data_IF_582477298668
#
_entry.id   IF_582477298668
#
_cell.length_a   1.000
_cell.length_b   1.000
_cell.length_c   1.000
_cell.angle_alpha   90.00
_cell.angle_beta   90.00
_cell.angle_gamma   90.00
#
_symmetry.space_group_name_H-M   'P 1'
#
loop_
_entity.id
_entity.type
_entity.pdbx_description
1 polymer ?
#
# COMPACT_ATOMS: atom_id res chain seq x y z
N UNK A 1 12.87 -15.08 24.03
CA UNK A 1 12.39 -15.49 22.77
C UNK A 1 13.63 -16.69 21.97
N UNK A 2 13.57 -17.57 21.86
CA UNK A 2 14.81 -18.38 21.12
C UNK A 2 15.00 -17.80 19.77
N UNK A 3 15.96 -17.61 18.95
CA UNK A 3 16.11 -17.35 17.31
C UNK A 3 15.41 -18.38 17.06
N UNK A 4 14.79 -19.71 16.94
CA UNK A 4 13.89 -20.43 16.44
C UNK A 4 12.62 -20.12 16.42
N UNK A 5 11.88 -19.56 17.52
CA UNK A 5 10.75 -19.14 18.14
C UNK A 5 10.56 -18.11 17.02
N UNK A 6 11.39 -17.06 17.05
CA UNK A 6 10.96 -15.45 15.84
C UNK A 6 11.47 -16.24 14.54
N UNK A 7 12.09 -17.04 13.78
CA UNK A 7 11.74 -17.75 12.87
C UNK A 7 10.76 -17.90 12.44
N UNK A 8 9.91 -18.72 13.27
CA UNK A 8 9.09 -19.69 13.14
C UNK A 8 7.79 -18.92 12.85
N UNK A 9 7.73 -17.52 13.60
CA UNK A 9 6.48 -16.56 13.74
C UNK A 9 6.55 -15.74 12.17
N UNK A 10 7.55 -15.97 11.61
CA UNK A 10 7.86 -15.00 10.21
C UNK A 10 7.49 -15.40 9.33
N UNK A 11 8.26 -17.23 8.94
CA UNK A 11 7.60 -17.68 8.13
C UNK A 11 5.88 -18.01 8.03
N UNK A 12 5.84 -18.32 9.47
CA UNK A 12 4.07 -18.82 9.41
C UNK A 12 3.47 -16.91 8.71
N UNK A 13 3.57 -16.15 9.40
CA UNK A 13 3.65 -14.20 8.68
C UNK A 13 3.67 -13.96 7.19
N UNK A 14 4.74 -14.71 6.24
CA UNK A 14 5.29 -15.04 5.24
C UNK A 14 3.90 -15.74 4.40
N UNK A 15 4.13 -17.39 4.84
CA UNK A 15 2.81 -17.76 4.52
C UNK A 15 1.36 -17.59 3.95
N UNK A 16 1.17 -16.87 5.51
CA UNK A 16 -0.16 -15.87 6.00
C UNK A 16 -0.38 -14.92 4.54
N UNK A 17 0.96 -13.94 4.41
CA UNK A 17 0.74 -12.56 3.33
C UNK A 17 0.59 -13.74 1.81
N UNK A 18 1.15 -14.90 1.46
CA UNK A 18 1.14 -15.22 0.35
C UNK A 18 -0.17 -15.74 -0.25
N UNK A 19 -0.80 -16.55 0.65
CA UNK A 19 -1.94 -17.28 0.73
C UNK A 19 -3.22 -16.26 0.58
N UNK A 20 -3.04 -14.82 1.54
CA UNK A 20 -4.15 -13.92 1.73
C UNK A 20 -3.97 -13.43 0.13
N UNK A 21 -3.15 -12.66 -0.18
CA UNK A 21 -2.98 -12.10 -1.65
C UNK A 21 -3.52 -12.80 -2.95
N UNK A 22 -3.29 -14.15 -2.35
CA UNK A 22 -3.43 -14.85 -3.91
C UNK A 22 -4.81 -15.30 -3.71
N UNK A 23 -5.38 -15.76 -2.61
CA UNK A 23 -6.81 -16.56 -2.35
C UNK A 23 -7.86 -15.77 -1.63
N UNK A 24 -7.56 -14.71 -1.24
CA UNK A 24 -8.34 -13.93 -0.20
C UNK A 24 -7.62 -14.29 1.10
N UNK A 25 -8.37 -13.34 2.41
CA UNK A 25 -8.72 -13.89 3.42
C UNK A 25 -9.54 -14.94 3.80
N UNK A 26 -10.84 -14.70 3.48
CA UNK A 26 -12.14 -15.73 4.20
C UNK A 26 -11.40 -16.93 3.43
N UNK A 27 -11.47 -17.53 1.85
CA UNK A 27 -11.00 -18.58 1.52
C UNK A 27 -10.01 -19.37 2.41
N UNK A 28 -8.52 -18.65 2.95
CA UNK A 28 -7.52 -18.88 3.31
C UNK A 28 -7.96 -19.34 4.55
N UNK A 29 -7.38 -21.27 4.77
CA UNK A 29 -7.38 -21.81 6.39
C UNK A 29 -5.96 -21.46 7.15
N UNK A 30 -6.02 -21.64 7.87
CA UNK A 30 -4.56 -21.70 9.23
C UNK A 30 -4.19 -23.07 8.84
N UNK A 31 -5.12 -24.44 8.68
CA UNK A 31 -4.30 -25.52 8.00
C UNK A 31 -3.51 -25.06 6.81
N UNK A 32 -4.09 -24.49 5.72
CA UNK A 32 -2.92 -24.19 4.56
C UNK A 32 -1.84 -23.61 4.63
N UNK A 33 -2.49 -22.16 5.76
CA UNK A 33 -0.69 -21.45 6.09
C UNK A 33 0.23 -22.29 6.97
N UNK A 34 -0.51 -23.25 7.83
CA UNK A 34 0.39 -24.04 8.57
C UNK A 34 1.56 -24.91 7.15
N UNK A 35 0.74 -25.30 6.76
CA UNK A 35 1.45 -26.54 5.59
C UNK A 35 1.97 -25.62 4.91
N UNK A 36 2.28 -25.12 4.35
CA UNK A 36 3.06 -23.86 3.43
C UNK A 36 4.41 -23.34 4.32
N UNK A 37 4.08 -22.67 5.75
CA UNK A 37 5.25 -22.65 6.25
C UNK A 37 6.02 -23.22 7.18
N UNK A 38 5.27 -25.04 7.14
CA UNK A 38 6.22 -25.98 7.37
C UNK A 38 6.16 -25.91 9.22
N UNK A 39 5.15 -25.47 9.57
CA UNK A 39 4.66 -25.10 10.90
C UNK A 39 3.35 -26.14 11.42
N UNK A 40 3.50 -26.56 12.81
CA UNK A 40 2.26 -27.08 13.49
C UNK A 40 0.95 -26.09 13.37
N UNK A 41 -0.48 -26.22 13.55
CA UNK A 41 -1.43 -25.53 13.60
C UNK A 41 -1.61 -24.92 15.38
N UNK A 42 -0.75 -25.71 15.92
CA UNK A 42 -0.78 -24.77 17.38
C UNK A 42 0.15 -24.00 17.46
N UNK A 43 0.88 -23.84 17.05
CA UNK A 43 2.11 -22.58 16.80
C UNK A 43 1.22 -21.45 16.16
N UNK A 44 0.54 -21.08 15.65
CA UNK A 44 -0.40 -20.61 14.80
C UNK A 44 -1.41 -19.52 16.13
N UNK A 45 -1.72 -20.65 16.87
CA UNK A 45 -2.92 -20.24 17.80
C UNK A 45 -1.56 -19.57 19.63
N UNK A 46 -0.73 -20.11 19.56
CA UNK A 46 0.13 -19.54 19.97
C UNK A 46 0.80 -18.47 19.90
N UNK A 47 1.25 -17.90 18.45
CA UNK A 47 1.95 -16.76 18.43
C UNK A 47 0.98 -15.92 17.84
N UNK A 48 -0.06 -15.83 17.47
CA UNK A 48 -1.03 -15.00 17.01
C UNK A 48 -2.35 -14.91 17.81
N UNK A 49 -3.42 -16.29 18.49
CA UNK A 49 -4.51 -16.37 18.86
C UNK A 49 -5.49 -16.68 17.84
N UNK A 50 -4.82 -16.66 16.62
CA UNK A 50 -6.06 -16.43 15.36
C UNK A 50 -5.70 -15.98 14.47
N UNK A 51 -6.44 -16.74 12.93
CA UNK A 51 -6.47 -15.84 11.88
C UNK A 51 -6.14 -14.42 12.04
N UNK A 52 -7.17 -14.04 12.60
CA UNK A 52 -8.05 -12.41 12.35
C UNK A 52 -6.35 -11.76 13.26
N UNK A 53 -6.07 -12.51 13.98
CA UNK A 53 -4.86 -11.53 14.75
C UNK A 53 -3.55 -11.71 13.80
N UNK A 54 -3.42 -12.83 12.88
CA UNK A 54 -2.36 -13.36 12.47
C UNK A 54 -2.44 -11.71 11.09
N UNK A 55 -3.71 -11.60 10.54
CA UNK A 55 -3.82 -10.71 9.32
C UNK A 55 -3.59 -8.87 10.17
N UNK A 56 -3.88 -9.03 11.45
CA UNK A 56 -3.07 -7.56 11.84
C UNK A 56 -1.91 -7.21 12.07
N UNK A 57 -1.10 -8.64 12.52
CA UNK A 57 0.06 -8.70 12.59
C UNK A 57 1.25 -9.04 11.58
N UNK A 58 0.42 -9.29 9.92
CA UNK A 58 0.78 -8.96 8.80
C UNK A 58 1.06 -7.12 8.46
N UNK A 59 0.67 -6.55 8.72
CA UNK A 59 0.56 -5.10 8.98
C UNK A 59 1.16 -4.53 10.03
N UNK A 60 1.22 -4.67 10.63
CA UNK A 60 2.60 -4.48 12.05
C UNK A 60 3.73 -5.08 11.74
N UNK A 61 3.88 -6.02 10.78
CA UNK A 61 5.49 -6.58 10.23
C UNK A 61 5.55 -5.84 8.87
N UNK A 62 4.93 -5.69 8.00
CA UNK A 62 5.20 -5.70 6.78
C UNK A 62 4.94 -3.79 6.19
N UNK A 63 4.46 -3.38 6.84
CA UNK A 63 4.00 -1.78 6.52
C UNK A 63 5.20 -1.31 6.29
N UNK A 64 5.11 -0.22 5.87
CA UNK A 64 6.76 0.46 6.13
C UNK A 64 6.45 2.16 7.02
N UNK A 65 5.76 1.37 8.54
CA UNK A 65 5.84 2.45 9.62
C UNK A 65 6.59 3.36 9.40
N UNK A 66 8.17 2.96 9.62
CA UNK A 66 9.04 3.84 10.01
C UNK A 66 9.79 4.93 8.93
N UNK A 67 9.30 4.57 7.51
CA UNK A 67 9.45 5.38 6.36
C UNK A 67 8.28 6.36 6.39
N UNK A 68 6.97 6.24 6.59
CA UNK A 68 6.44 7.32 6.71
C UNK A 68 6.60 8.02 8.30
N UNK A 69 6.15 7.35 9.23
CA UNK A 69 6.26 8.32 10.26
C UNK A 69 7.86 9.27 11.06
N UNK A 70 8.81 8.64 10.31
CA UNK A 70 10.20 9.71 9.86
C UNK A 70 9.80 11.09 9.42
N UNK A 71 9.18 10.90 8.22
CA UNK A 71 8.55 12.69 7.92
C UNK A 71 7.98 13.49 8.68
N UNK A 72 8.59 14.40 8.40
CA UNK A 72 8.53 15.38 8.85
C UNK A 72 7.64 16.67 7.97
N UNK A 73 6.17 16.22 7.91
CA UNK A 73 5.37 16.85 6.84
C UNK A 73 5.50 18.22 6.63
N UNK A 74 6.00 18.76 7.61
CA UNK A 74 6.14 20.45 7.85
C UNK A 74 7.68 21.08 6.89
N UNK A 75 8.01 19.93 6.96
CA UNK A 75 9.55 20.29 6.01
C UNK A 75 9.33 20.42 4.36
N UNK A 76 8.13 19.64 3.79
CA UNK A 76 8.20 19.54 2.63
C UNK A 76 7.26 20.42 1.94
N UNK A 77 7.21 21.35 1.31
CA UNK A 77 6.32 22.63 0.55
C UNK A 77 5.50 21.06 -0.67
N UNK A 78 4.12 22.05 -0.63
CA UNK A 78 3.25 20.98 -1.17
C UNK A 78 3.53 20.37 -2.67
N UNK A 79 4.27 20.46 -3.64
CA UNK A 79 4.61 19.95 -4.31
C UNK A 79 5.59 19.02 -4.29
N UNK A 80 6.90 18.99 -3.43
CA UNK A 80 7.35 18.01 -3.06
C UNK A 80 6.63 16.60 -2.21
N UNK A 81 5.89 17.30 -1.38
CA UNK A 81 4.75 16.33 -0.81
C UNK A 81 3.85 15.10 -1.66
N UNK A 82 3.61 15.62 -2.67
CA UNK A 82 2.74 14.95 -4.14
C UNK A 82 4.27 14.14 -4.89
N UNK A 83 5.07 14.92 -5.14
CA UNK A 83 6.18 14.03 -5.57
C UNK A 83 6.34 12.61 -4.73
N UNK A 84 6.69 12.98 -3.43
CA UNK A 84 6.92 11.93 -2.29
C UNK A 84 6.04 10.88 -2.22
N UNK A 85 5.07 11.29 -2.23
CA UNK A 85 3.39 9.94 -2.02
C UNK A 85 3.78 9.37 -3.26
N UNK A 86 4.01 10.13 -4.48
CA UNK A 86 3.88 9.14 -5.44
C UNK A 86 5.31 8.37 -5.84
N UNK A 87 6.25 8.86 -5.11
CA UNK A 87 7.22 7.55 -4.90
C UNK A 87 7.21 6.90 -4.08
N UNK A 88 6.95 6.75 -2.87
CA UNK A 88 6.85 5.92 -1.89
C UNK A 88 5.81 5.03 -2.16
N UNK A 89 4.87 5.67 -2.47
CA UNK A 89 3.20 4.34 -2.94
C UNK A 89 3.88 3.34 -3.80
N UNK A 90 4.99 4.00 -5.40
CA UNK A 90 5.13 3.31 -6.23
C UNK A 90 5.95 2.44 -5.45
N UNK A 91 7.03 2.94 -4.62
CA UNK A 91 8.15 2.03 -4.33
C UNK A 91 7.89 0.82 -3.51
N UNK A 92 6.24 1.18 -2.48
CA UNK A 92 5.72 -0.19 -2.22
C UNK A 92 5.05 -0.81 -2.74
N UNK A 93 4.61 -0.50 -3.76
CA UNK A 93 3.67 -1.49 -4.78
C UNK A 93 4.52 -2.23 -5.45
N UNK A 94 6.23 -1.94 -5.97
CA UNK A 94 7.23 -2.75 -6.20
C UNK A 94 7.71 -3.53 -5.10
N UNK A 95 7.74 -3.51 -4.35
CA UNK A 95 8.45 -3.87 -3.08
C UNK A 95 7.57 -4.91 -2.70
N UNK A 96 6.03 -4.41 -2.31
CA UNK A 96 5.41 -5.72 -1.81
C UNK A 96 4.20 -5.72 -2.20
N UNK A 97 3.92 -6.19 -3.43
CA UNK A 97 2.61 -6.37 -4.20
C UNK A 97 1.68 -6.66 -3.44
N UNK A 98 2.16 -8.22 -2.92
CA UNK A 98 1.33 -8.91 -2.03
C UNK A 98 0.25 -8.29 -0.94
N UNK A 99 0.90 -7.23 -0.28
CA UNK A 99 0.29 -6.63 0.55
C UNK A 99 -0.37 -5.68 0.25
N UNK A 100 -0.30 -4.77 -0.81
CA UNK A 100 -1.15 -3.98 -1.98
C UNK A 100 -2.09 -5.05 -2.21
N UNK A 101 -1.63 -5.95 -2.98
CA UNK A 101 -3.24 -6.96 -3.62
C UNK A 101 -4.26 -7.49 -2.06
N UNK A 102 -3.84 -7.85 -1.02
CA UNK A 102 -4.57 -7.85 0.56
C UNK A 102 -5.51 -6.68 0.49
N UNK A 103 -4.65 -5.28 0.84
CA UNK A 103 -5.24 -4.30 1.13
C UNK A 103 -6.67 -3.74 0.03
N UNK A 104 -6.33 -3.78 -0.97
CA UNK A 104 -6.95 -3.46 -2.33
C UNK A 104 -8.45 -4.43 -2.14
N UNK A 105 -7.61 -6.28 -1.92
CA UNK A 105 -8.99 -6.71 -2.34
C UNK A 105 -10.09 -6.72 -0.63
N UNK A 106 -9.45 -6.32 0.09
CA UNK A 106 -10.67 -5.67 1.60
C UNK A 106 -10.92 -4.62 1.35
N UNK A 107 -10.61 -3.39 0.70
CA UNK A 107 -11.43 -2.24 0.19
C UNK A 107 -12.45 -2.25 -0.88
N UNK A 108 -12.08 -2.91 -1.57
CA UNK A 108 -13.09 -3.64 -2.69
C UNK A 108 -14.15 -4.32 -2.06
N UNK A 109 -14.35 -5.55 -1.41
CA UNK A 109 -14.89 -6.04 -0.61
C UNK A 109 -15.56 -5.48 1.09
N UNK A 110 -14.96 -4.29 1.07
CA UNK A 110 -15.72 -3.56 1.82
C UNK A 110 -15.56 -4.10 3.65
N UNK A 111 -14.61 -4.96 3.97
CA UNK A 111 -14.42 -5.91 4.89
C UNK A 111 -14.78 -5.28 6.04
N UNK A 112 -15.04 -5.55 7.18
CA UNK A 112 -14.66 -5.24 8.54
C UNK A 112 -12.95 -5.04 9.53
N UNK A 113 -12.08 -6.36 7.85
CA UNK A 113 -10.91 -5.84 8.33
C UNK A 113 -10.04 -4.41 7.82
N UNK A 114 -11.08 -3.67 7.12
CA UNK A 114 -10.50 -2.24 6.97
C UNK A 114 -10.12 -1.63 8.10
N UNK A 115 -10.57 -1.49 8.82
CA UNK A 115 -10.64 -0.88 10.21
C UNK A 115 -9.15 -1.22 11.02
N UNK A 116 -8.63 -2.22 10.42
CA UNK A 116 -7.45 -2.62 10.88
C UNK A 116 -6.65 -1.58 9.50
N UNK A 117 -6.41 -1.93 8.35
CA UNK A 117 -5.87 -1.47 7.46
C UNK A 117 -5.59 0.31 7.29
N UNK A 118 -6.83 1.01 7.86
CA UNK A 118 -7.38 2.44 7.80
C UNK A 118 -6.07 2.79 8.87
N UNK A 119 -5.50 1.96 9.95
CA UNK A 119 -4.77 2.77 11.18
C UNK A 119 -3.26 2.80 10.41
N UNK A 120 -2.92 2.01 9.33
CA UNK A 120 -1.44 2.06 8.54
C UNK A 120 -1.75 3.25 7.60
N UNK A 121 -2.80 2.89 6.73
CA UNK A 121 -2.74 3.36 5.49
C UNK A 121 -3.63 5.20 5.27
N UNK A 122 -4.23 4.95 6.17
CA UNK A 122 -4.88 6.38 6.25
C UNK A 122 -3.74 8.30 6.77
N UNK A 123 -2.79 7.40 7.25
CA UNK A 123 -1.97 8.86 7.90
C UNK A 123 -1.07 9.12 6.65
N UNK A 124 -0.65 8.29 6.05
CA UNK A 124 -0.27 8.65 4.94
C UNK A 124 -1.23 9.20 3.60
N UNK A 125 -2.44 9.29 3.18
CA UNK A 125 -3.01 9.90 2.69
C UNK A 125 -3.79 11.33 2.96
N UNK A 126 -3.72 11.05 4.51
CA UNK A 126 -3.98 12.13 5.36
C UNK A 126 -3.13 13.00 5.03
N UNK A 127 -1.59 13.30 4.98
CA UNK A 127 -0.60 14.10 4.48
C UNK A 127 -0.66 14.81 2.99
N UNK A 128 -0.89 13.53 2.33
CA UNK A 128 -1.70 14.13 0.75
C UNK A 128 -2.55 15.08 1.00
N UNK A 129 -3.50 14.54 1.45
CA UNK A 129 -4.98 15.49 1.40
C UNK A 129 -4.03 17.01 1.97
N UNK A 130 -3.45 17.15 2.95
CA UNK A 130 -3.41 18.39 3.89
C UNK A 130 -2.52 19.32 2.29
N UNK A 131 -1.17 19.02 2.00
CA UNK A 131 -0.81 19.36 0.88
C UNK A 131 -1.91 19.75 -0.44
N UNK A 132 -2.56 18.81 -0.86
CA UNK A 132 -3.33 19.62 -1.86
C UNK A 132 -4.07 20.98 -1.44
N UNK A 133 -4.68 20.83 -0.29
CA UNK A 133 -5.16 21.65 0.51
C UNK A 133 -4.33 23.12 0.48
N UNK A 134 -3.35 23.12 1.11
CA UNK A 134 -2.36 24.12 1.33
C UNK A 134 -1.90 24.49 -0.39
N UNK A 135 -1.61 23.52 -1.16
CA UNK A 135 -1.16 23.91 -2.36
C UNK A 135 -2.01 24.82 -3.30
N UNK A 136 -3.25 24.06 -3.08
CA UNK A 136 -4.57 25.12 -3.79
C UNK A 136 -4.82 26.55 -2.95
N UNK A 137 -4.55 26.58 -1.57
CA UNK A 137 -4.28 28.11 -0.87
C UNK A 137 -3.52 28.81 -1.36
N UNK A 138 -2.02 28.32 -1.65
CA UNK A 138 -0.86 28.78 -2.30
C UNK A 138 -0.87 29.49 -3.98
N UNK A 139 -1.93 28.68 -4.33
CA UNK A 139 -2.08 29.05 -5.70
C UNK A 139 -1.13 27.97 -6.59
N UNK A 140 -0.43 26.86 -5.85
CA UNK A 140 -0.15 26.24 -6.92
C UNK A 140 -0.45 25.31 -7.71
N UNK A 141 -1.82 24.93 -7.03
CA UNK A 141 -2.51 23.85 -7.45
C UNK A 141 -4.22 24.83 -7.79
N UNK A 142 -4.67 23.84 -9.19
CA UNK A 142 -5.89 24.45 -9.64
C UNK A 142 -7.02 23.17 -9.73
N UNK A 143 -7.83 22.53 -8.72
CA UNK A 143 -8.80 21.84 -8.92
C UNK A 143 -10.19 22.31 -8.42
N UNK A 144 -11.19 21.66 -8.61
CA UNK A 144 -12.56 22.15 -8.74
C UNK A 144 -12.74 21.52 -6.84
N UNK A 145 -12.44 20.22 -6.75
CA UNK A 145 -12.99 19.55 -5.47
C UNK A 145 -12.10 18.73 -4.84
N UNK A 146 -11.54 19.23 -3.48
CA UNK A 146 -10.33 18.82 -3.01
C UNK A 146 -10.50 16.86 -3.09
N UNK A 147 -11.66 16.69 -2.88
CA UNK A 147 -11.97 15.02 -2.77
C UNK A 147 -11.74 14.50 -4.35
N UNK A 148 -12.07 15.03 -5.02
CA UNK A 148 -11.90 14.63 -6.41
C UNK A 148 -10.61 13.89 -6.47
N UNK A 149 -9.71 15.15 -6.45
CA UNK A 149 -8.24 15.56 -6.75
C UNK A 149 -7.27 14.33 -5.83
N UNK A 150 -7.92 13.94 -4.71
CA UNK A 150 -7.11 13.04 -3.97
C UNK A 150 -7.88 11.87 -4.45
N UNK A 151 -8.99 11.65 -4.16
CA UNK A 151 -9.21 10.22 -5.32
C UNK A 151 -8.47 9.71 -6.35
N UNK A 152 -8.37 10.49 -7.46
CA UNK A 152 -8.18 10.79 -8.73
C UNK A 152 -6.63 10.20 -8.57
N UNK A 153 -5.75 11.16 -7.50
CA UNK A 153 -4.23 10.80 -7.51
C UNK A 153 -4.76 9.58 -6.47
N UNK A 154 -5.16 8.73 -6.15
CA UNK A 154 -5.24 7.96 -5.06
C UNK A 154 -4.92 6.68 -6.14
N UNK A 155 -6.34 6.49 -7.12
CA UNK A 155 -6.19 6.04 -8.35
C UNK A 155 -5.35 5.59 -8.79
N UNK A 156 -4.82 6.88 -9.80
CA UNK A 156 -3.52 6.98 -10.62
C UNK A 156 -2.30 6.23 -9.90
N UNK A 157 -2.24 5.96 -8.88
CA UNK A 157 -0.95 5.51 -8.11
C UNK A 157 -1.21 4.17 -7.67
N UNK A 158 -2.62 3.71 -7.15
CA UNK A 158 -2.87 2.61 -7.06
C UNK A 158 -3.54 1.16 -8.05
N UNK A 159 -3.07 1.63 -9.50
CA UNK A 159 -3.80 1.52 -11.03
C UNK A 159 -3.19 0.28 -10.74
N UNK A 160 -3.55 -1.32 -10.95
CA UNK A 160 -2.79 -2.11 -11.34
C UNK A 160 -2.61 -2.85 -13.12
N UNK A 161 -1.21 -2.22 -13.44
CA UNK A 161 -0.87 -2.22 -15.11
C UNK A 161 -0.81 -3.16 -15.46
N UNK A 162 0.09 -4.17 -14.59
CA UNK A 162 0.77 -5.47 -14.72
C UNK A 162 -0.59 -6.39 -14.56
N UNK A 163 -1.31 -6.56 -14.92
CA UNK A 163 -2.12 -7.61 -14.84
C UNK A 163 -2.49 -8.32 -16.26
N UNK A 164 -2.75 -9.65 -16.65
CA UNK A 164 -2.72 -10.48 -17.85
C UNK A 164 -4.45 -9.26 -18.82
N UNK A 165 -4.87 -8.98 -17.64
CA UNK A 165 -6.36 -8.22 -18.48
C UNK A 165 -5.42 -7.06 -19.09
N UNK A 166 -4.88 -6.58 -19.06
CA UNK A 166 -4.02 -5.29 -19.41
C UNK A 166 -3.39 -5.68 -20.71
N UNK A 167 -2.69 -6.73 -20.41
CA UNK A 167 -1.80 -6.99 -21.60
C UNK A 167 -2.03 -6.94 -23.18
N UNK A 168 -2.74 -6.72 -23.26
CA UNK A 168 -3.82 -6.75 -24.78
C UNK A 168 -3.14 -4.93 -25.32
N UNK A 169 -3.38 -3.98 -24.51
CA UNK A 169 -2.96 -2.56 -24.20
C UNK A 169 -1.65 -2.25 -24.37
N UNK A 170 -0.87 -3.22 -24.16
CA UNK A 170 0.81 -2.84 -24.06
C UNK A 170 1.06 -2.54 -25.41
N UNK A 171 1.57 -1.64 -25.82
CA UNK A 171 2.20 -1.79 -27.14
C UNK A 171 4.53 -1.45 -26.70
N UNK A 172 4.61 -1.14 -25.62
CA UNK A 172 5.90 -1.45 -25.33
C UNK A 172 6.83 -1.97 -24.47
N UNK A 173 7.90 -1.94 -24.42
CA UNK A 173 8.39 -2.89 -23.57
C UNK A 173 7.94 -2.16 -21.73
N UNK A 174 7.85 -2.75 -20.76
CA UNK A 174 7.55 -1.96 -19.65
C UNK A 174 8.86 -1.38 -19.00
N UNK A 175 8.78 0.29 -18.94
CA UNK A 175 9.28 1.05 -18.39
C UNK A 175 10.26 0.75 -16.78
N UNK A 176 11.09 0.89 -16.63
CA UNK A 176 11.90 1.19 -15.53
C UNK A 176 11.00 1.78 -14.24
N UNK A 177 10.98 1.47 -12.94
CA UNK A 177 10.36 1.88 -11.84
C UNK A 177 10.62 3.15 -11.54
N UNK A 178 11.87 3.39 -12.23
CA UNK A 178 12.07 5.62 -11.95
C UNK A 178 11.70 6.07 -12.80
N UNK A 179 11.33 5.73 -14.46
CA UNK A 179 10.23 6.12 -15.35
C UNK A 179 8.63 6.40 -15.10
N UNK A 180 8.41 5.00 -14.33
CA UNK A 180 7.08 5.15 -13.86
C UNK A 180 7.14 6.02 -12.99
N UNK A 181 7.66 6.37 -11.82
CA UNK A 181 7.59 7.21 -10.77
C UNK A 181 7.37 8.54 -11.70
N UNK A 182 8.42 8.77 -12.58
CA UNK A 182 8.53 10.21 -13.63
C UNK A 182 7.18 9.92 -14.04
N UNK A 183 6.96 9.33 -14.86
CA UNK A 183 5.46 9.49 -15.20
C UNK A 183 3.95 10.10 -14.28
N UNK A 184 4.22 9.17 -13.38
CA UNK A 184 3.17 9.46 -12.97
C UNK A 184 3.09 10.73 -11.85
N UNK A 185 4.23 10.86 -11.47
CA UNK A 185 4.53 12.31 -11.13
C UNK A 185 3.57 13.41 -11.75
N UNK A 186 4.72 13.35 -13.12
CA UNK A 186 4.46 14.09 -14.23
C UNK A 186 2.96 14.49 -14.48
N UNK A 187 2.31 13.28 -14.32
CA UNK A 187 0.83 13.45 -14.81
C UNK A 187 0.10 13.95 -13.69
N UNK A 188 0.26 13.73 -12.46
CA UNK A 188 -0.33 13.97 -11.26
C UNK A 188 -0.17 15.61 -11.23
N UNK A 189 1.03 15.94 -11.63
CA UNK A 189 0.99 17.31 -11.40
C UNK A 189 0.62 18.13 -12.59
N UNK A 190 0.41 17.76 -13.81
CA UNK A 190 -0.08 18.10 -14.59
C UNK A 190 -2.22 18.56 -14.46
N UNK A 191 -1.96 17.46 -13.96
CA UNK A 191 -3.73 17.40 -13.39
C UNK A 191 -4.42 18.26 -12.34
N UNK A 192 -3.30 18.48 -11.72
CA UNK A 192 -3.26 19.27 -10.76
C UNK A 192 -2.81 21.19 -11.08
N UNK A 193 -2.52 21.23 -12.53
CA UNK A 193 -2.32 22.02 -13.42
C UNK A 193 -1.27 22.95 -12.69
N UNK A 194 -0.23 22.21 -12.28
CA UNK A 194 0.81 22.73 -11.85
C UNK A 194 1.86 23.23 -12.57
N UNK A 195 2.77 24.50 -12.83
CA UNK A 195 3.65 25.01 -13.44
C UNK A 195 4.50 25.29 -13.04
N UNK A 196 5.92 24.68 -13.33
CA UNK A 196 7.00 25.41 -12.68
C UNK A 196 7.61 26.41 -13.46
N UNK A 197 7.82 27.28 -12.56
CA UNK A 197 8.19 28.92 -12.79
C UNK A 197 9.71 28.43 -13.49
#
# INVERSE_FOLDING_TARGET
MTTGDADIKIRILSAAKKLFAENGFDKTTVRQICEEAGANVALVSYHFGGKENMFCALFDHYFPHNQIAEIDPTLLNPVEGVKFIAREVTNFRYSDYQLINIIQQEVIMNTDRIKQIRKHVMPMWGMLRNWLKEGKEQGLFQFNSLDNALFSIIGVLLFHRNTEYWTILHEEECPTQEVIIEDLTSFILGGLHYREE
#
